data_IF_847251632896
#
_entry.id   IF_847251632896
#
_cell.length_a   1.000
_cell.length_b   1.000
_cell.length_c   1.000
_cell.angle_alpha   90.00
_cell.angle_beta   90.00
_cell.angle_gamma   90.00
#
_symmetry.space_group_name_H-M   'P 1'
#
loop_
_entity.id
_entity.type
_entity.pdbx_description
1 polymer ?
#
# COMPACT_ATOMS: atom_id res chain seq x y z
N UNK A 1 -5.19 -6.45 -9.38
CA UNK A 1 -4.08 -5.59 -8.79
C UNK A 1 -2.89 -6.51 -7.28
N UNK A 2 -2.17 -5.97 -6.53
CA UNK A 2 -1.75 -6.75 -5.46
C UNK A 2 -2.50 -6.49 -4.41
N UNK A 3 -2.74 -7.78 -3.81
CA UNK A 3 -3.36 -7.82 -1.85
C UNK A 3 -2.14 -7.56 -1.10
N UNK A 4 -2.19 -6.19 -0.46
CA UNK A 4 -1.92 -5.69 0.84
C UNK A 4 -2.34 -5.72 2.01
N UNK A 5 -1.64 -6.08 2.88
CA UNK A 5 -1.27 -5.99 4.58
C UNK A 5 -2.20 -4.46 4.90
N UNK A 6 -2.41 -4.26 5.87
CA UNK A 6 -3.35 -2.75 6.78
C UNK A 6 -2.07 -1.53 6.58
N UNK A 7 -0.43 -1.95 6.69
CA UNK A 7 0.63 -1.01 6.73
C UNK A 7 0.95 -0.93 4.81
N UNK A 8 0.30 -1.27 4.08
CA UNK A 8 0.29 -1.44 2.64
C UNK A 8 1.28 -2.35 1.70
N UNK A 9 2.20 -3.50 2.65
CA UNK A 9 2.81 -3.99 2.01
C UNK A 9 2.60 -5.68 1.55
N UNK A 10 3.10 -5.68 -0.02
CA UNK A 10 2.41 -7.13 -1.14
C UNK A 10 2.44 -8.32 0.10
N UNK A 11 1.19 -9.20 0.01
CA UNK A 11 1.50 -10.20 0.62
C UNK A 11 1.36 -11.49 -0.40
N UNK A 12 1.98 -12.17 -0.37
CA UNK A 12 2.13 -13.61 -0.95
C UNK A 12 0.74 -14.24 -1.29
N UNK A 13 0.14 -15.20 -2.04
CA UNK A 13 -0.60 -16.57 -2.30
C UNK A 13 -0.91 -16.86 -0.79
N UNK A 14 -0.06 -16.79 0.27
CA UNK A 14 -0.36 -17.56 1.57
C UNK A 14 -0.95 -16.28 2.20
N UNK A 15 -1.31 -15.03 1.87
CA UNK A 15 -1.45 -13.65 3.40
C UNK A 15 0.21 -13.78 3.68
N UNK A 16 1.53 -13.63 3.41
CA UNK A 16 2.68 -13.27 3.86
C UNK A 16 3.11 -12.36 3.26
N UNK A 17 3.26 -11.12 4.25
CA UNK A 17 4.23 -10.26 3.52
C UNK A 17 5.38 -10.37 2.77
N UNK A 18 5.67 -10.07 1.47
CA UNK A 18 6.58 -10.42 0.26
C UNK A 18 8.23 -9.52 1.22
N UNK A 19 7.81 -8.22 1.15
CA UNK A 19 8.75 -7.73 1.69
C UNK A 19 8.83 -6.46 2.77
N UNK A 20 9.54 -6.56 3.70
CA UNK A 20 8.84 -5.21 5.36
C UNK A 20 9.11 -4.04 4.59
N UNK A 21 9.94 -3.51 3.59
CA UNK A 21 10.47 -2.78 3.06
C UNK A 21 9.65 -1.94 2.02
N UNK A 22 9.07 -3.00 0.93
CA UNK A 22 8.14 -2.80 -0.15
C UNK A 22 6.42 -2.57 0.32
N UNK A 23 6.28 -1.42 -0.47
CA UNK A 23 4.85 -0.80 -0.12
C UNK A 23 4.13 -0.73 -1.61
N UNK A 24 2.95 -0.62 -1.68
CA UNK A 24 2.08 -0.92 -2.84
C UNK A 24 1.18 0.72 -2.54
N UNK A 25 0.88 1.10 -3.52
CA UNK A 25 -0.10 2.41 -3.97
C UNK A 25 -0.63 2.40 -5.55
N UNK A 26 -1.87 3.24 -4.99
CA UNK A 26 -2.45 3.28 -6.25
C UNK A 26 -3.42 2.08 -7.13
N UNK A 27 -3.32 2.16 -8.30
CA UNK A 27 -3.67 1.42 -9.32
C UNK A 27 -3.39 0.10 -9.01
N UNK A 28 -2.02 -0.09 -8.50
CA UNK A 28 -1.68 -1.23 -8.38
C UNK A 28 -2.33 -2.23 -6.89
N UNK A 29 -2.84 -1.71 -6.45
CA UNK A 29 -3.46 -2.35 -5.34
C UNK A 29 -4.82 -2.95 -5.72
N UNK A 30 -5.23 -4.49 -5.28
CA UNK A 30 -6.10 -4.95 -5.90
C UNK A 30 -7.33 -4.44 -5.13
N UNK A 31 -8.70 -5.42 -5.69
CA UNK A 31 -10.15 -4.88 -5.60
C UNK A 31 -10.66 -3.58 -5.52
N UNK A 32 -10.03 -3.05 -6.43
CA UNK A 32 -10.49 -1.67 -7.44
C UNK A 32 -10.87 -1.29 -8.59
N UNK A 33 -12.25 -0.89 -8.28
CA UNK A 33 -13.19 -0.83 -9.72
C UNK A 33 -12.78 0.60 -9.83
N UNK A 34 -11.71 1.24 -10.30
CA UNK A 34 -11.39 2.69 -10.32
C UNK A 34 -11.95 2.93 -12.00
N UNK A 35 -12.38 2.34 -12.80
CA UNK A 35 -13.02 2.65 -14.15
C UNK A 35 -14.50 3.12 -13.83
N UNK A 36 -15.23 2.17 -12.76
CA UNK A 36 -16.76 2.64 -12.54
C UNK A 36 -16.90 3.70 -11.26
N UNK A 37 -16.07 4.17 -10.45
CA UNK A 37 -15.68 4.93 -9.65
C UNK A 37 -15.40 6.10 -10.05
N UNK A 38 -14.44 6.33 -11.02
CA UNK A 38 -14.33 7.64 -11.68
C UNK A 38 -13.39 8.42 -10.53
N UNK A 39 -12.77 7.79 -9.49
CA UNK A 39 -12.27 8.16 -8.30
C UNK A 39 -10.48 7.75 -8.27
N UNK A 40 -9.89 7.07 -9.67
CA UNK A 40 -8.31 7.07 -9.48
C UNK A 40 -7.82 8.06 -9.15
N UNK A 41 -7.94 9.19 -9.31
CA UNK A 41 -6.74 10.68 -8.28
C UNK A 41 -6.88 10.30 -7.20
N UNK A 42 -8.38 10.27 -6.18
CA UNK A 42 -8.26 10.06 -5.08
C UNK A 42 -7.56 8.88 -4.52
N UNK A 43 -7.94 7.65 -5.10
CA UNK A 43 -7.44 6.11 -4.54
C UNK A 43 -5.54 6.67 -4.53
N UNK A 44 -5.41 7.28 -5.84
CA UNK A 44 -4.10 7.09 -5.71
C UNK A 44 -3.33 8.15 -4.62
N UNK A 45 -3.73 9.53 -4.19
CA UNK A 45 -3.46 10.27 -3.37
C UNK A 45 -3.75 9.57 -1.90
N UNK A 46 -4.82 9.03 -1.76
CA UNK A 46 -5.17 8.58 -0.33
C UNK A 46 -4.23 7.00 0.16
N UNK A 47 -4.06 6.60 -1.15
CA UNK A 47 -3.48 5.58 -0.93
C UNK A 47 -1.76 5.51 -0.75
N UNK A 48 -1.17 6.50 -1.71
CA UNK A 48 0.25 7.03 -1.31
C UNK A 48 0.36 7.15 -0.07
N UNK A 49 -0.68 8.40 0.56
CA UNK A 49 -0.50 8.76 1.86
C UNK A 49 -0.13 8.11 2.94
N UNK A 50 -1.00 6.80 2.86
CA UNK A 50 -1.17 5.84 3.85
C UNK A 50 0.34 5.16 3.66
N UNK A 51 0.49 4.57 2.61
CA UNK A 51 2.02 4.14 2.28
C UNK A 51 3.21 4.51 2.49
N UNK A 52 3.31 5.89 2.41
CA UNK A 52 4.50 6.85 2.75
C UNK A 52 4.57 7.00 4.09
N UNK A 53 3.64 7.04 4.91
CA UNK A 53 3.26 6.80 6.46
C UNK A 53 4.13 5.54 6.82
N UNK A 54 3.69 4.81 6.32
CA UNK A 54 4.01 3.43 6.91
C UNK A 54 5.64 3.11 6.47
N UNK A 55 5.90 3.60 5.39
CA UNK A 55 7.37 3.50 4.77
C UNK A 55 8.21 4.82 5.82
N UNK A 56 7.79 5.95 6.06
CA UNK A 56 8.19 6.81 7.16
C UNK A 56 8.39 5.97 8.61
N UNK A 57 7.80 5.46 8.89
CA UNK A 57 7.86 4.33 10.69
C UNK A 57 9.03 3.08 10.20
N UNK A 58 8.74 2.66 9.42
CA UNK A 58 9.78 1.63 8.81
C UNK A 58 11.24 2.32 8.45
N UNK A 59 11.51 3.40 8.25
CA UNK A 59 12.66 3.93 8.04
C UNK A 59 13.30 4.93 8.74
N UNK A 60 12.29 5.09 10.03
CA UNK A 60 13.00 5.92 11.58
C UNK A 60 13.48 5.16 12.56
N UNK A 61 14.95 5.15 12.64
CA UNK A 61 15.16 4.53 13.44
C UNK A 61 14.72 4.25 14.46
N UNK A 62 14.21 3.63 15.48
CA UNK A 62 13.90 3.30 16.76
C UNK A 62 15.01 3.94 17.51
N UNK A 63 14.59 5.41 17.89
CA UNK A 63 15.47 6.27 18.69
C UNK A 63 14.97 5.80 19.88
N UNK A 64 15.84 5.20 20.53
CA UNK A 64 16.11 4.63 22.15
C UNK A 64 16.67 5.67 22.85
#
# INVERSE_FOLDING_TARGET
GIEVDEKFRPLDREGKVVHHGLFGAGILLAHQDWIRGRCGAGIAVATAYKAVQAALSFLQPTTA
#
